data_IF_684587077051
#
_entry.id   IF_684587077051
#
_cell.length_a   1.000
_cell.length_b   1.000
_cell.length_c   1.000
_cell.angle_alpha   90.00
_cell.angle_beta   90.00
_cell.angle_gamma   90.00
#
_symmetry.space_group_name_H-M   'P 1'
#
loop_
_entity.id
_entity.type
_entity.pdbx_description
1 polymer ?
#
# COMPACT_ATOMS: atom_id res chain seq x y z
N UNK A 1 -24.92 19.82 -13.77
CA UNK A 1 -25.68 20.42 -12.74
C UNK A 1 -24.82 21.45 -12.16
N UNK A 2 -25.09 22.51 -11.62
CA UNK A 2 -24.69 24.39 -11.49
C UNK A 2 -23.76 23.30 -10.09
N UNK A 3 -22.42 23.78 -10.20
CA UNK A 3 -21.73 23.50 -9.18
C UNK A 3 -21.77 24.60 -7.85
N UNK A 4 -22.98 25.22 -7.65
CA UNK A 4 -24.02 25.91 -6.75
C UNK A 4 -24.30 25.13 -5.66
N UNK A 5 -24.75 24.17 -5.96
CA UNK A 5 -25.77 22.73 -4.92
C UNK A 5 -24.64 21.84 -3.79
N UNK A 6 -23.87 22.43 -4.25
CA UNK A 6 -22.91 21.29 -3.83
C UNK A 6 -22.63 22.17 -1.93
N UNK A 7 -22.74 23.14 -1.66
CA UNK A 7 -22.78 23.44 0.05
C UNK A 7 -23.99 23.21 1.07
N UNK A 8 -25.16 22.15 0.41
CA UNK A 8 -25.90 22.32 1.25
C UNK A 8 -26.33 21.18 2.00
N UNK A 9 -24.94 20.12 2.01
CA UNK A 9 -24.73 18.72 1.53
C UNK A 9 -23.73 18.03 1.28
N UNK A 10 -22.33 18.95 2.74
CA UNK A 10 -21.10 17.86 2.40
C UNK A 10 -20.84 16.74 2.52
N UNK A 11 -21.73 15.99 3.66
CA UNK A 11 -22.07 14.99 4.15
C UNK A 11 -22.20 13.92 2.85
N UNK A 12 -22.88 14.05 2.15
CA UNK A 12 -23.68 13.47 1.25
C UNK A 12 -22.80 13.06 0.26
N UNK A 13 -22.38 14.02 -0.36
CA UNK A 13 -21.09 14.67 -1.34
C UNK A 13 -19.24 13.89 -1.17
N UNK A 14 -19.05 14.12 0.43
CA UNK A 14 -17.59 13.83 1.10
C UNK A 14 -17.59 12.57 1.80
N UNK A 15 -18.82 11.78 2.12
CA UNK A 15 -18.86 10.44 2.68
C UNK A 15 -19.56 10.03 1.93
N UNK A 16 -18.63 8.84 1.09
CA UNK A 16 -18.86 7.80 0.05
C UNK A 16 -20.11 6.65 1.25
N UNK A 17 -20.00 6.53 2.33
CA UNK A 17 -20.89 5.79 3.36
C UNK A 17 -22.37 5.99 2.78
N UNK A 18 -22.28 7.61 2.86
CA UNK A 18 -23.96 8.45 2.97
C UNK A 18 -24.49 8.31 1.48
N UNK A 19 -23.56 8.70 0.75
CA UNK A 19 -23.98 8.26 -0.73
C UNK A 19 -24.24 7.22 -1.19
N UNK A 20 -23.94 5.92 -0.86
CA UNK A 20 -23.98 4.98 -1.52
C UNK A 20 -23.65 3.65 -0.17
N UNK A 21 -25.58 3.71 0.46
CA UNK A 21 -25.42 3.18 1.66
C UNK A 21 -25.52 1.45 1.08
N UNK A 22 -25.14 1.15 1.74
CA UNK A 22 -24.76 -0.72 1.85
C UNK A 22 -23.58 -0.90 0.53
N UNK A 23 -23.11 0.13 -0.59
CA UNK A 23 -22.00 -0.44 -1.34
C UNK A 23 -21.02 -1.19 -0.69
N UNK A 24 -20.48 -0.70 0.27
CA UNK A 24 -19.46 -1.09 0.79
C UNK A 24 -18.58 -2.52 1.31
N UNK A 25 -19.39 -3.10 2.16
CA UNK A 25 -19.68 -3.86 2.89
C UNK A 25 -19.47 -5.03 1.71
N UNK A 26 -20.25 -5.54 0.78
CA UNK A 26 -20.09 -6.53 -0.18
C UNK A 26 -18.91 -6.31 -0.67
N UNK A 27 -18.41 -5.78 -1.29
CA UNK A 27 -16.57 -4.86 -1.56
C UNK A 27 -15.88 -5.23 -0.52
N UNK A 28 -15.63 -5.43 0.71
CA UNK A 28 -14.88 -5.63 1.48
C UNK A 28 -14.98 -6.94 1.84
N UNK A 29 -16.22 -7.87 1.78
CA UNK A 29 -16.12 -8.73 1.85
C UNK A 29 -15.81 -9.70 0.85
N UNK A 30 -15.53 -9.57 -0.22
CA UNK A 30 -14.92 -9.85 -1.52
C UNK A 30 -13.61 -9.71 -1.76
N UNK A 31 -13.11 -8.55 -1.04
CA UNK A 31 -11.64 -8.55 -1.10
C UNK A 31 -11.21 -9.30 -0.32
N UNK A 32 -11.68 -9.37 1.06
CA UNK A 32 -10.98 -10.46 2.79
C UNK A 32 -10.98 -11.95 1.70
N UNK A 33 -12.19 -11.94 0.96
CA UNK A 33 -12.02 -13.76 0.35
C UNK A 33 -11.03 -13.74 -0.40
N UNK A 34 -10.67 -12.87 -1.27
CA UNK A 34 -9.48 -12.75 -2.22
C UNK A 34 -8.52 -13.02 -1.60
N UNK A 35 -8.52 -12.04 -0.56
CA UNK A 35 -6.84 -11.94 0.41
C UNK A 35 -6.69 -13.74 0.82
N UNK A 36 -7.97 -13.64 1.51
CA UNK A 36 -7.66 -15.22 2.09
C UNK A 36 -7.41 -16.40 1.05
N UNK A 37 -8.09 -16.38 0.17
CA UNK A 37 -7.29 -17.44 -0.97
C UNK A 37 -5.76 -16.90 -1.27
N UNK A 38 -5.65 -15.64 -1.54
CA UNK A 38 -4.24 -15.35 -1.71
C UNK A 38 -2.95 -15.65 -0.94
N UNK A 39 -3.40 -15.77 -0.15
CA UNK A 39 -2.85 -16.24 1.07
C UNK A 39 -2.51 -18.17 1.13
N UNK A 40 -3.62 -18.55 1.72
CA UNK A 40 -4.03 -20.04 1.20
C UNK A 40 -3.04 -20.68 -0.09
N UNK A 41 -2.98 -20.08 -1.11
CA UNK A 41 -2.71 -20.74 -2.58
C UNK A 41 -1.28 -19.73 -2.66
N UNK A 42 -0.62 -19.03 -2.47
CA UNK A 42 0.53 -18.48 -2.43
C UNK A 42 1.61 -18.92 -1.50
N UNK A 43 2.52 -19.12 -1.81
CA UNK A 43 4.00 -18.68 -0.50
C UNK A 43 3.47 -17.66 -0.23
N UNK A 44 4.12 -17.80 0.91
CA UNK A 44 4.51 -16.08 1.88
C UNK A 44 5.54 -16.23 3.01
N UNK A 45 5.98 -15.10 3.40
CA UNK A 45 6.76 -14.95 4.50
C UNK A 45 5.73 -13.68 5.55
N UNK A 46 4.83 -14.10 6.24
CA UNK A 46 4.08 -13.12 7.44
C UNK A 46 4.95 -12.25 8.15
N UNK A 47 4.32 -11.06 8.79
CA UNK A 47 5.21 -10.27 9.53
C UNK A 47 6.37 -9.78 9.63
N UNK A 48 6.91 -9.82 8.39
CA UNK A 48 8.17 -9.34 8.55
C UNK A 48 8.88 -7.66 8.93
N UNK A 49 9.42 -7.49 9.50
CA UNK A 49 9.58 -6.56 10.33
C UNK A 49 10.42 -5.84 9.51
N UNK A 50 10.25 -4.64 9.42
CA UNK A 50 11.23 -3.23 9.31
C UNK A 50 11.01 -1.98 10.16
N UNK A 51 10.58 -2.18 11.21
CA UNK A 51 10.99 -1.16 12.05
C UNK A 51 10.50 -1.34 13.68
N UNK A 52 10.48 -0.74 14.77
CA UNK A 52 10.42 -1.32 16.35
C UNK A 52 8.52 -1.23 16.41
N UNK A 53 8.12 -0.59 15.71
CA UNK A 53 6.59 -0.25 16.18
C UNK A 53 5.83 -1.49 15.98
N UNK A 54 4.63 -2.04 16.20
CA UNK A 54 3.51 -3.10 16.58
C UNK A 54 3.33 -3.09 14.79
N UNK A 55 2.84 -2.04 14.27
CA UNK A 55 2.61 -1.93 12.72
C UNK A 55 3.46 -1.86 12.25
N UNK A 56 4.54 -1.54 11.90
CA UNK A 56 5.65 -1.80 10.90
C UNK A 56 6.29 -3.45 10.94
N UNK A 57 4.97 -3.78 10.21
CA UNK A 57 5.05 -4.98 9.48
C UNK A 57 4.69 -5.14 7.91
N UNK A 58 5.35 -6.36 7.49
CA UNK A 58 4.98 -6.77 6.19
C UNK A 58 4.94 -7.78 5.74
N UNK A 59 3.87 -8.69 5.26
CA UNK A 59 4.00 -9.45 4.30
C UNK A 59 4.66 -10.01 2.47
N UNK A 60 5.77 -10.86 2.52
CA UNK A 60 6.20 -10.63 1.12
C UNK A 60 5.66 -12.15 0.51
N UNK A 61 5.04 -11.83 -1.00
CA UNK A 61 4.84 -13.07 -1.75
C UNK A 61 5.98 -13.22 -2.20
N UNK A 62 6.69 -14.14 -2.49
CA UNK A 62 7.87 -14.37 -3.35
C UNK A 62 7.68 -15.03 -4.54
N UNK A 63 7.83 -14.00 -5.95
CA UNK A 63 8.23 -14.64 -6.92
C UNK A 63 9.12 -15.80 -7.22
N UNK A 64 9.07 -16.64 -8.45
CA UNK A 64 10.51 -17.76 -8.46
C UNK A 64 11.38 -16.26 -8.78
N UNK A 65 12.26 -17.04 -8.08
CA UNK A 65 13.72 -16.51 -8.62
C UNK A 65 14.29 -16.56 -9.63
N UNK A 66 15.23 -15.43 -10.16
CA UNK A 66 15.50 -14.34 -9.85
C UNK A 66 14.32 -13.45 -10.20
N UNK A 67 13.82 -12.93 -9.29
CA UNK A 67 12.21 -11.55 -9.27
C UNK A 67 12.35 -10.71 -10.32
N UNK A 68 12.07 -10.26 -11.16
CA UNK A 68 12.27 -9.29 -12.17
C UNK A 68 12.30 -7.73 -11.43
N UNK A 69 11.33 -7.53 -10.21
CA UNK A 69 11.15 -6.60 -9.38
C UNK A 69 10.66 -7.00 -8.08
N UNK A 70 10.13 -6.13 -7.37
CA UNK A 70 9.15 -5.61 -5.80
C UNK A 70 7.79 -4.93 -6.32
N UNK A 71 6.89 -5.29 -6.38
CA UNK A 71 5.44 -4.52 -6.22
C UNK A 71 5.28 -4.55 -4.55
N UNK A 72 5.41 -3.39 -4.07
CA UNK A 72 4.81 -2.44 -2.98
C UNK A 72 3.62 -2.34 -2.89
N UNK A 73 2.74 -2.48 -2.14
CA UNK A 73 1.48 -2.11 -1.92
C UNK A 73 1.11 -1.59 -0.49
N UNK A 74 0.31 -0.45 -0.56
CA UNK A 74 -0.24 0.26 0.86
C UNK A 74 -1.86 0.57 0.71
N UNK A 75 -2.21 -0.34 1.52
CA UNK A 75 -3.67 0.15 2.04
C UNK A 75 -4.00 1.10 1.38
N UNK A 76 -5.60 1.59 1.65
CA UNK A 76 -6.35 2.55 2.21
C UNK A 76 -7.11 2.25 3.07
N UNK A 77 -7.42 3.26 4.02
CA UNK A 77 -8.50 3.44 4.99
C UNK A 77 -8.26 4.70 6.03
N UNK A 78 -8.22 5.51 5.15
CA UNK A 78 -8.21 7.01 5.72
C UNK A 78 -6.84 7.71 7.10
N UNK A 79 -6.08 6.61 6.81
CA UNK A 79 -4.82 6.60 7.55
C UNK A 79 -5.20 6.18 9.34
N UNK A 80 -6.30 5.74 8.95
CA UNK A 80 -6.76 5.26 10.55
C UNK A 80 -7.68 3.66 10.86
N UNK A 81 -7.49 3.26 9.74
CA UNK A 81 -8.08 1.48 9.45
C UNK A 81 -7.32 1.61 8.60
N UNK A 82 -7.65 -0.32 8.46
CA UNK A 82 -6.71 -1.48 7.36
C UNK A 82 -5.74 -1.91 7.98
N UNK A 83 -5.76 -2.95 7.38
CA UNK A 83 -4.71 -3.85 7.43
C UNK A 83 -4.00 -4.24 6.08
N UNK A 84 -2.97 -5.04 6.32
CA UNK A 84 -2.18 -6.00 4.94
C UNK A 84 -2.56 -7.04 4.28
N UNK A 85 -3.09 -7.86 5.60
CA UNK A 85 -4.25 -9.26 5.38
C UNK A 85 -5.35 -8.84 4.57
N UNK A 86 -6.00 -7.65 4.53
CA UNK A 86 -6.98 -7.37 3.68
C UNK A 86 -6.84 -6.81 2.41
N UNK A 87 -5.52 -6.95 2.16
CA UNK A 87 -5.03 -6.41 0.88
C UNK A 87 -3.88 -7.47 0.07
N UNK A 88 -3.95 -8.86 0.59
CA UNK A 88 -3.32 -10.12 -0.32
C UNK A 88 -3.70 -9.90 -1.62
N UNK A 89 -4.74 -10.18 -2.23
CA UNK A 89 -5.55 -9.94 -3.11
C UNK A 89 -4.39 -9.49 -4.32
N UNK A 90 -3.37 -8.46 -4.17
CA UNK A 90 -3.01 -7.51 -4.84
C UNK A 90 -1.79 -8.62 -5.92
N UNK A 91 -1.51 -9.66 -4.38
CA UNK A 91 -0.10 -10.13 -5.09
C UNK A 91 -0.27 -11.23 -6.11
N UNK A 92 -1.36 -11.74 -6.40
CA UNK A 92 -1.67 -13.22 -7.49
C UNK A 92 -0.96 -12.80 -9.07
N UNK A 93 -1.81 -11.84 -9.37
CA UNK A 93 -1.15 -10.71 -10.48
C UNK A 93 0.04 -10.95 -10.75
N UNK A 94 0.71 -10.25 -9.83
CA UNK A 94 2.30 -9.96 -9.91
C UNK A 94 3.35 -11.02 -10.27
N UNK A 95 3.31 -11.88 -8.80
CA UNK A 95 3.79 -13.33 -8.81
C UNK A 95 3.79 -14.01 -9.67
N UNK A 96 2.65 -14.21 -10.36
CA UNK A 96 2.68 -14.82 -11.56
C UNK A 96 3.51 -14.96 -12.72
N UNK A 97 3.92 -13.18 -12.54
CA UNK A 97 4.71 -12.44 -13.88
C UNK A 97 6.24 -12.22 -13.33
N UNK A 98 6.13 -13.05 -12.50
CA UNK A 98 7.73 -13.26 -11.90
C UNK A 98 8.33 -11.99 -11.28
N UNK A 99 7.22 -10.94 -10.69
CA UNK A 99 7.29 -10.05 -9.38
C UNK A 99 6.48 -9.99 -8.21
N UNK A 100 7.72 -10.06 -7.43
CA UNK A 100 7.67 -10.41 -5.92
C UNK A 100 6.66 -9.13 -5.38
N UNK A 101 5.76 -9.67 -4.57
CA UNK A 101 5.06 -8.30 -3.76
C UNK A 101 4.79 -8.66 -1.97
N UNK A 102 4.86 -7.48 -2.14
CA UNK A 102 5.20 -7.07 -0.61
C UNK A 102 3.86 -6.20 -0.38
N UNK A 103 3.02 -6.75 1.04
CA UNK A 103 2.23 -5.90 1.43
C UNK A 103 1.94 -5.41 2.71
N UNK A 104 2.38 -3.92 2.51
CA UNK A 104 3.09 -3.57 3.91
C UNK A 104 1.74 -2.84 4.78
N UNK A 105 2.22 -2.88 6.42
CA UNK A 105 1.32 -2.07 7.45
C UNK A 105 1.78 -0.91 7.57
N UNK A 106 1.37 0.11 8.31
CA UNK A 106 1.93 0.97 8.78
C UNK A 106 1.12 1.69 10.04
N UNK A 107 1.64 2.90 10.63
CA UNK A 107 1.11 3.38 11.71
C UNK A 107 -0.08 3.70 11.26
N UNK A 108 -1.34 4.10 12.52
CA UNK A 108 -2.58 4.95 12.65
C UNK A 108 -2.89 5.80 13.08
N UNK A 109 -3.73 6.55 12.58
CA UNK A 109 -3.93 7.79 13.23
C UNK A 109 -5.08 7.14 14.20
N UNK A 110 -5.51 7.93 15.61
CA UNK A 110 -4.87 9.00 16.10
C UNK A 110 -3.38 8.45 16.60
N UNK A 111 -2.93 7.22 17.15
CA UNK A 111 -1.86 6.93 18.01
C UNK A 111 -0.95 7.47 17.13
N UNK A 112 -0.45 7.72 15.90
CA UNK A 112 0.23 8.58 15.24
C UNK A 112 0.07 9.35 14.44
N UNK A 113 1.00 10.90 14.47
CA UNK A 113 0.67 11.70 13.76
C UNK A 113 0.32 11.50 11.96
N UNK A 114 -0.09 11.98 11.22
CA UNK A 114 0.02 11.65 10.15
C UNK A 114 1.64 11.45 8.93
N UNK A 115 2.32 12.79 9.42
CA UNK A 115 3.52 12.66 9.54
C UNK A 115 4.52 11.93 9.83
N UNK A 116 4.35 10.88 11.09
CA UNK A 116 4.64 9.29 11.86
C UNK A 116 4.24 8.93 10.68
N UNK A 117 3.40 8.46 10.33
CA UNK A 117 2.55 7.61 9.44
C UNK A 117 2.94 7.78 8.13
N UNK A 118 3.41 8.79 7.58
CA UNK A 118 3.93 8.94 6.22
C UNK A 118 5.62 8.36 6.52
N UNK A 119 6.33 9.00 7.72
CA UNK A 119 7.90 8.27 7.79
C UNK A 119 8.20 7.40 7.85
N UNK A 120 6.95 6.37 8.56
CA UNK A 120 6.95 4.94 8.48
C UNK A 120 6.53 4.51 6.89
N UNK A 121 6.04 4.41 6.33
CA UNK A 121 5.72 3.76 4.91
C UNK A 121 6.91 4.54 4.07
N UNK A 122 7.76 5.36 4.18
CA UNK A 122 9.15 5.81 3.70
C UNK A 122 9.98 5.02 4.34
N UNK A 123 10.21 4.47 5.50
CA UNK A 123 11.24 3.32 6.48
C UNK A 123 11.26 2.51 5.47
N UNK A 124 9.76 1.82 5.49
CA UNK A 124 9.37 0.58 4.98
C UNK A 124 10.14 0.49 3.66
N UNK A 125 9.52 1.60 3.10
CA UNK A 125 9.95 1.66 1.65
C UNK A 125 12.01 1.05 1.42
N UNK A 126 12.16 2.07 2.40
CA UNK A 126 13.35 1.84 2.42
C UNK A 126 14.18 1.08 2.85
N UNK A 127 13.56 0.12 3.56
CA UNK A 127 13.66 -1.03 4.71
C UNK A 127 14.02 -2.27 3.09
N UNK A 128 12.85 -2.48 2.24
CA UNK A 128 12.70 -3.40 0.98
C UNK A 128 13.44 -3.03 0.22
N UNK A 129 14.15 -1.85 -0.06
CA UNK A 129 15.35 -1.52 -1.02
C UNK A 129 16.43 -1.93 -0.53
N UNK A 130 16.90 -1.90 0.90
CA UNK A 130 17.61 -2.60 1.53
C UNK A 130 17.78 -3.99 1.65
N UNK A 131 16.81 -4.33 1.24
CA UNK A 131 16.61 -6.12 1.80
C UNK A 131 16.08 -6.80 0.23
N UNK A 132 16.42 -6.40 -0.91
CA UNK A 132 15.72 -6.44 -2.18
C UNK A 132 15.91 -8.04 -2.39
N UNK A 133 17.15 -8.29 -2.23
CA UNK A 133 18.27 -9.16 -2.26
C UNK A 133 17.42 -10.50 -1.41
N UNK A 134 17.38 -10.43 -0.29
CA UNK A 134 16.76 -11.27 0.50
C UNK A 134 15.04 -11.24 0.31
N UNK A 135 14.57 -10.37 -0.11
CA UNK A 135 13.28 -10.35 -1.52
C UNK A 135 12.76 -11.54 -2.27
N UNK A 136 14.06 -11.60 -2.54
CA UNK A 136 13.99 -12.09 -3.98
C UNK A 136 14.21 -11.68 -5.33
N UNK A 137 15.02 -10.41 -5.29
CA UNK A 137 14.95 -9.64 -6.64
C UNK A 137 16.58 -9.10 -6.68
N UNK A 138 17.24 -9.77 -7.55
CA UNK A 138 18.76 -9.16 -8.08
C UNK A 138 18.71 -7.90 -7.88
N UNK A 139 17.99 -6.93 -7.81
CA UNK A 139 18.53 -5.49 -8.16
C UNK A 139 17.01 -4.79 -7.43
N UNK A 140 17.81 -3.53 -6.34
CA UNK A 140 16.34 -3.34 -5.90
C UNK A 140 15.19 -2.46 -6.61
N UNK A 141 14.32 -2.93 -8.06
CA UNK A 141 13.51 -2.07 -8.84
C UNK A 141 12.21 -2.36 -7.93
N UNK A 142 11.35 -1.19 -7.92
CA UNK A 142 10.58 -1.21 -7.25
C UNK A 142 9.42 -0.47 -7.62
N UNK A 143 8.48 -1.58 -7.79
CA UNK A 143 6.89 -0.70 -7.95
C UNK A 143 5.98 -0.66 -6.97
N UNK A 144 5.41 1.04 -6.75
CA UNK A 144 4.53 1.09 -5.88
C UNK A 144 3.38 0.79 -6.24
N UNK A 145 2.34 0.73 -5.46
CA UNK A 145 1.01 0.70 -5.41
C UNK A 145 0.11 0.97 -4.64
N UNK A 146 -1.05 2.12 -4.26
CA UNK A 146 -1.78 2.32 -3.02
C UNK A 146 -3.18 2.48 -3.42
N UNK A 147 -3.97 2.36 -2.65
CA UNK A 147 -5.27 2.49 -2.66
C UNK A 147 -5.95 4.03 -1.64
N UNK A 148 -6.30 4.73 -2.46
CA UNK A 148 -7.06 5.91 -1.50
C UNK A 148 -5.77 6.91 -0.20
N UNK A 149 -5.87 6.79 1.27
CA UNK A 149 -4.97 7.03 1.85
C UNK A 149 -3.33 6.16 1.54
N UNK A 150 -3.43 5.10 1.12
CA UNK A 150 -2.17 4.13 0.28
C UNK A 150 -1.32 4.45 -0.51
N UNK A 151 -2.74 5.52 -1.47
CA UNK A 151 -2.03 5.93 -2.83
C UNK A 151 -1.17 7.38 -2.29
N UNK A 152 -1.84 7.95 -1.32
CA UNK A 152 -1.28 9.29 -0.70
C UNK A 152 0.24 8.50 -0.49
N UNK A 153 0.57 8.24 0.77
CA UNK A 153 1.28 7.54 0.93
C UNK A 153 2.36 7.58 -0.22
N UNK A 154 2.06 6.54 -1.28
CA UNK A 154 3.27 6.35 -2.34
C UNK A 154 3.26 7.65 -3.42
N UNK A 155 2.31 9.00 -3.47
CA UNK A 155 3.01 9.89 -3.66
C UNK A 155 3.73 10.67 -3.00
N UNK A 156 3.86 10.79 -1.64
CA UNK A 156 4.43 11.42 -1.05
C UNK A 156 5.78 10.55 -0.87
N UNK A 157 6.51 9.07 -1.07
CA UNK A 157 7.51 7.99 -1.41
C UNK A 157 8.26 8.71 -2.72
N UNK A 158 7.12 9.53 -3.97
CA UNK A 158 7.83 10.26 -4.93
C UNK A 158 7.60 11.13 -5.13
N UNK A 159 7.86 12.18 -4.14
CA UNK A 159 8.21 13.22 -3.61
C UNK A 159 9.01 13.84 -2.58
N UNK A 160 9.95 12.43 -2.08
CA UNK A 160 11.13 12.22 -1.64
C UNK A 160 12.07 12.08 -1.63
N UNK A 161 13.19 13.09 -0.75
CA UNK A 161 14.52 13.25 -1.46
C UNK A 161 15.40 11.99 -0.70
N UNK A 162 15.22 11.01 -1.93
CA UNK A 162 15.59 9.64 -1.30
C UNK A 162 17.47 9.43 -0.92
N UNK A 163 17.95 10.65 -1.43
CA UNK A 163 19.18 11.20 -0.94
C UNK A 163 19.64 10.60 0.72
N UNK A 164 18.58 11.43 0.91
CA UNK A 164 18.51 11.72 2.69
C UNK A 164 18.29 10.19 3.10
N UNK A 165 18.20 9.44 2.36
CA UNK A 165 18.18 7.85 3.34
C UNK A 165 19.49 7.06 2.70
N UNK A 166 20.42 7.91 1.75
CA UNK A 166 21.39 7.09 1.22
C UNK A 166 20.98 5.82 0.12
N UNK A 167 19.60 6.35 -0.52
CA UNK A 167 19.33 5.44 -1.58
C UNK A 167 19.54 6.61 -2.74
N UNK A 168 20.17 5.27 -4.46
CA UNK A 168 20.01 5.90 -5.14
C UNK A 168 18.42 6.35 -5.91
N UNK A 169 18.15 7.70 -6.48
CA UNK A 169 17.17 7.81 -6.89
C UNK A 169 16.37 7.20 -7.84
N UNK A 170 16.61 6.36 -8.76
CA UNK A 170 16.05 5.46 -10.12
C UNK A 170 15.14 3.89 -9.32
N UNK A 171 15.64 3.94 -8.21
CA UNK A 171 15.22 2.95 -7.78
C UNK A 171 13.20 2.71 -7.62
N UNK A 172 12.58 3.62 -7.59
CA UNK A 172 11.42 3.75 -7.39
C UNK A 172 10.95 3.85 -9.28
N UNK A 173 10.40 2.50 -9.86
CA UNK A 173 10.32 2.75 -11.47
C UNK A 173 9.32 3.10 -11.94
N UNK A 174 8.10 2.92 -11.16
CA UNK A 174 6.94 3.50 -11.30
C UNK A 174 5.87 3.47 -10.37
N UNK A 175 4.83 4.05 -10.02
CA UNK A 175 3.77 4.07 -9.18
C UNK A 175 2.71 3.96 -10.01
N UNK A 176 1.22 3.39 -8.83
CA UNK A 176 -0.29 3.53 -9.67
C UNK A 176 -1.04 3.73 -8.29
N UNK A 177 -1.26 5.32 -8.14
CA UNK A 177 -2.13 5.84 -7.64
C UNK A 177 -3.44 5.55 -7.53
N UNK A 178 -4.31 4.87 -6.84
CA UNK A 178 -5.78 4.82 -7.21
C UNK A 178 -6.48 4.98 -6.22
N UNK A 179 -7.22 5.79 -6.53
CA UNK A 179 -8.60 6.81 -6.13
C UNK A 179 -8.07 7.69 -4.61
N UNK A 180 -6.75 8.44 -5.34
CA UNK A 180 -5.72 9.52 -4.28
C UNK A 180 -6.31 10.38 -3.93
N UNK A 181 -6.19 11.41 -3.02
CA UNK A 181 -6.80 12.60 -3.03
C UNK A 181 -6.24 13.40 -3.90
N UNK A 182 -5.18 13.14 -4.56
CA UNK A 182 -5.19 14.38 -5.93
C UNK A 182 -5.83 14.17 -7.14
N UNK A 183 -6.53 13.39 -6.74
CA UNK A 183 -7.85 13.16 -7.68
C UNK A 183 -9.55 13.43 -7.12
N UNK A 184 -9.02 14.47 -6.28
CA UNK A 184 -10.80 15.17 -5.71
C UNK A 184 -10.33 16.38 -6.12
#
# INVERSE_FOLDING_TARGET
MPWQDYSQNLEWHYNPQVATPGAREPAELARNALSAQTRAELPMQSDLRYGPEARQTLDLFPAREPARAIHVYLHGGYWRRGDKSASSFVAGPAVRRGISTVVMNYGLCPEYSLEEVTRQALDGIAWIYRHAASLGAARPRLFLSGHSAGAHLCAMALAYDWRKALIEEDFICGAALILSLIHI
#
